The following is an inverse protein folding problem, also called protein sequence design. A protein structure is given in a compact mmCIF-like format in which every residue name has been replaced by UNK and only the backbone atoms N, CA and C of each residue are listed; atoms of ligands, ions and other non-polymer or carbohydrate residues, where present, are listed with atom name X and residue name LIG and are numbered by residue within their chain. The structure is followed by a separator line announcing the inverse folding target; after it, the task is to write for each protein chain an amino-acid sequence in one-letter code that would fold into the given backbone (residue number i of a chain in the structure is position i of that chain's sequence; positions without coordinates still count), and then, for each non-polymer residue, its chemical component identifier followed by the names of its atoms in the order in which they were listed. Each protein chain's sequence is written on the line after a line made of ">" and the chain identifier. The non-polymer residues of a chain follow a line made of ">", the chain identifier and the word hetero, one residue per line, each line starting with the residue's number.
data_IF_038002874732
#
_entry.id   IF_038002874732
#
_cell.length_a   1.000
_cell.length_b   1.000
_cell.length_c   1.000
_cell.angle_alpha   90.00
_cell.angle_beta   90.00
_cell.angle_gamma   90.00
#
_symmetry.space_group_name_H-M   'P 1'
#
loop_
_entity.id
_entity.type
_entity.pdbx_description
1 polymer ?
#
# COMPACT_ATOMS: atom_id res chain seq x y z
N UNK A 1 22.41 -18.34 61.69
CA UNK A 1 22.95 -18.25 60.14
C UNK A 1 22.08 -19.07 59.18
N UNK A 2 20.79 -19.14 58.95
CA UNK A 2 20.23 -20.10 57.97
C UNK A 2 19.24 -19.62 57.10
N UNK A 3 18.97 -17.68 56.88
CA UNK A 3 17.68 -17.39 55.92
C UNK A 3 17.81 -16.47 54.76
N UNK A 4 19.16 -16.58 54.50
CA UNK A 4 19.80 -15.44 53.47
C UNK A 4 19.69 -16.23 51.82
N UNK A 5 19.71 -17.90 51.66
CA UNK A 5 20.06 -18.34 50.48
C UNK A 5 18.81 -18.28 50.12
N UNK A 6 17.68 -18.56 50.79
CA UNK A 6 15.89 -18.56 50.41
C UNK A 6 15.47 -17.55 49.40
N UNK A 7 16.13 -16.35 49.55
CA UNK A 7 15.54 -15.27 49.33
C UNK A 7 16.16 -14.85 47.41
N UNK A 8 17.51 -15.01 47.40
CA UNK A 8 18.34 -15.31 46.61
C UNK A 8 17.60 -15.87 45.51
N UNK A 9 17.80 -17.49 45.89
CA UNK A 9 16.96 -18.03 44.79
C UNK A 9 15.57 -17.79 44.59
N UNK A 10 15.33 -17.20 44.84
CA UNK A 10 13.66 -16.95 44.75
C UNK A 10 13.38 -15.83 43.71
N UNK A 11 14.30 -14.89 44.10
CA UNK A 11 14.77 -13.88 43.15
C UNK A 11 15.05 -14.05 41.86
N UNK A 12 15.79 -14.94 41.75
CA UNK A 12 16.32 -15.79 40.19
C UNK A 12 15.52 -16.37 39.56
N UNK A 13 14.68 -17.31 40.23
CA UNK A 13 13.34 -17.80 39.76
C UNK A 13 12.33 -17.03 39.22
N UNK A 14 12.21 -15.68 39.48
CA UNK A 14 11.42 -15.16 39.10
C UNK A 14 11.60 -14.08 37.97
N UNK A 15 13.04 -13.73 38.06
CA UNK A 15 13.86 -13.35 36.87
C UNK A 15 13.73 -14.16 35.29
N UNK A 16 14.26 -15.56 36.19
CA UNK A 16 13.97 -16.54 34.96
C UNK A 16 12.48 -16.48 34.07
N UNK A 17 11.59 -16.51 34.81
CA UNK A 17 10.09 -16.32 34.22
C UNK A 17 9.72 -15.03 33.33
N UNK A 18 10.36 -14.32 33.85
CA UNK A 18 10.45 -12.81 33.45
C UNK A 18 11.21 -12.35 32.10
N UNK A 19 12.29 -13.58 31.91
CA UNK A 19 12.87 -13.45 30.84
C UNK A 19 12.67 -14.10 29.82
N UNK A 20 11.63 -15.23 30.40
CA UNK A 20 10.84 -16.46 29.17
C UNK A 20 9.98 -15.81 28.32
N UNK A 21 8.91 -15.09 29.39
CA UNK A 21 7.65 -14.20 28.82
C UNK A 21 8.52 -13.26 27.82
N UNK A 22 9.32 -12.38 28.32
CA UNK A 22 9.89 -11.67 27.30
C UNK A 22 10.61 -12.04 26.27
N UNK A 23 11.07 -13.31 26.21
CA UNK A 23 11.89 -14.24 24.84
C UNK A 23 10.44 -14.50 24.00
N UNK A 24 9.12 -15.23 24.81
CA UNK A 24 7.99 -15.37 23.88
C UNK A 24 7.55 -14.34 23.23
N UNK A 25 7.52 -13.00 23.86
CA UNK A 25 7.23 -11.80 22.97
C UNK A 25 7.67 -11.12 22.18
N UNK A 26 8.57 -11.57 22.30
CA UNK A 26 9.78 -10.81 20.89
C UNK A 26 10.04 -12.25 19.81
N UNK A 27 9.45 -13.27 19.95
CA UNK A 27 8.89 -14.28 18.96
C UNK A 27 8.22 -14.21 18.33
N UNK A 28 7.60 -12.59 17.63
CA UNK A 28 6.61 -12.16 17.23
C UNK A 28 6.34 -13.21 16.13
N UNK A 29 5.26 -13.68 15.87
CA UNK A 29 5.09 -14.16 14.17
C UNK A 29 4.77 -13.02 13.18
N UNK A 30 5.85 -12.49 12.31
CA UNK A 30 5.85 -12.20 11.58
C UNK A 30 5.19 -12.96 9.87
N UNK A 31 4.27 -12.24 9.55
CA UNK A 31 3.35 -12.89 8.59
C UNK A 31 4.50 -12.99 7.28
N UNK A 32 4.93 -14.09 7.01
CA UNK A 32 5.81 -14.41 5.76
C UNK A 32 5.14 -14.19 4.59
N UNK A 33 5.44 -13.41 4.04
CA UNK A 33 4.57 -14.11 2.73
C UNK A 33 4.93 -15.02 2.14
N UNK A 34 3.80 -16.03 1.68
CA UNK A 34 4.52 -17.56 0.96
C UNK A 34 5.07 -17.29 -0.82
N UNK A 35 6.35 -17.81 -0.93
CA UNK A 35 6.79 -17.73 -2.24
C UNK A 35 5.80 -18.27 -3.07
N UNK A 36 5.75 -17.31 -3.85
CA UNK A 36 4.33 -17.78 -5.30
C UNK A 36 5.19 -18.82 -5.65
N UNK A 37 4.27 -20.25 -5.72
CA UNK A 37 4.38 -21.61 -6.05
C UNK A 37 5.10 -21.62 -7.68
N UNK A 38 4.57 -20.63 -8.34
CA UNK A 38 4.43 -20.97 -9.66
C UNK A 38 4.44 -19.33 -10.54
N UNK A 39 5.71 -18.78 -11.18
CA UNK A 39 5.35 -17.84 -12.03
C UNK A 39 4.53 -17.88 -13.22
N UNK A 40 3.44 -17.51 -14.03
CA UNK A 40 2.80 -17.25 -15.38
C UNK A 40 3.10 -15.89 -15.54
N UNK A 41 3.94 -15.67 -17.02
CA UNK A 41 4.06 -14.59 -17.71
C UNK A 41 2.68 -13.96 -18.25
N UNK A 42 1.52 -14.61 -18.47
CA UNK A 42 0.26 -14.49 -18.78
C UNK A 42 -0.73 -14.30 -17.65
N UNK A 43 -0.81 -14.62 -16.63
CA UNK A 43 -1.75 -14.01 -15.38
C UNK A 43 -1.69 -12.95 -14.88
N UNK A 44 -2.36 -12.87 -14.08
CA UNK A 44 -2.55 -11.58 -13.11
C UNK A 44 -3.05 -10.31 -13.91
N UNK A 45 -2.73 -9.02 -13.10
CA UNK A 45 -3.42 -7.32 -13.43
C UNK A 45 -2.19 -7.49 -14.50
N UNK A 46 -2.32 -7.25 -15.66
CA UNK A 46 -1.76 -6.48 -16.86
C UNK A 46 -2.30 -5.66 -17.95
N UNK A 47 -2.03 -4.87 -18.57
CA UNK A 47 -2.54 -4.63 -20.02
C UNK A 47 -3.02 -5.09 -20.97
N UNK A 48 -2.63 -6.40 -21.24
CA UNK A 48 -3.11 -7.47 -22.46
C UNK A 48 -4.34 -7.95 -21.70
N UNK A 49 -4.34 -8.42 -20.52
CA UNK A 49 -5.73 -9.08 -19.93
C UNK A 49 -6.94 -7.89 -19.52
N UNK A 50 -6.16 -6.60 -19.83
CA UNK A 50 -8.16 -5.94 -19.48
C UNK A 50 -8.58 -6.10 -20.83
N UNK A 51 -10.36 -5.72 -20.42
CA UNK A 51 -11.07 -5.62 -21.63
C UNK A 51 -10.79 -4.31 -22.28
N UNK A 52 -10.97 -4.12 -23.37
CA UNK A 52 -10.92 -3.09 -24.62
C UNK A 52 -11.77 -2.05 -23.99
N UNK A 53 -11.58 -0.61 -24.19
CA UNK A 53 -12.04 0.31 -23.75
C UNK A 53 -13.25 0.99 -24.51
N UNK A 54 -14.20 1.69 -24.15
CA UNK A 54 -15.22 2.04 -24.79
C UNK A 54 -14.71 2.51 -26.25
N UNK A 55 -13.45 3.35 -26.75
CA UNK A 55 -12.83 3.73 -28.23
C UNK A 55 -11.80 3.20 -27.78
N UNK A 56 -11.38 2.93 -28.97
CA UNK A 56 -9.66 2.65 -29.42
C UNK A 56 -9.49 3.57 -30.43
N UNK A 57 -10.09 4.94 -30.52
CA UNK A 57 -9.88 6.15 -31.66
C UNK A 57 -8.36 6.86 -31.03
N UNK A 58 -8.87 7.02 -29.20
CA UNK A 58 -7.76 7.59 -28.62
C UNK A 58 -7.28 7.11 -27.28
N UNK A 59 -5.63 7.10 -27.47
CA UNK A 59 -4.85 6.72 -26.15
C UNK A 59 -5.07 8.01 -25.48
N UNK A 60 -5.50 7.93 -23.85
CA UNK A 60 -5.55 8.30 -22.75
C UNK A 60 -4.46 7.97 -21.31
N UNK A 61 -3.34 8.29 -21.50
CA UNK A 61 -2.48 8.51 -20.51
C UNK A 61 -2.24 9.30 -19.50
N UNK A 62 -2.75 8.79 -18.07
CA UNK A 62 -2.36 10.22 -17.29
C UNK A 62 -1.11 9.71 -16.37
N UNK A 63 -0.37 10.98 -16.16
CA UNK A 63 0.75 10.68 -14.96
C UNK A 63 0.37 11.47 -13.79
N UNK A 64 0.55 11.09 -12.70
CA UNK A 64 0.40 11.72 -11.48
C UNK A 64 1.26 11.85 -10.51
N UNK A 65 2.07 13.08 -10.65
CA UNK A 65 2.99 13.25 -9.61
C UNK A 65 3.18 13.24 -8.05
N UNK A 66 4.28 12.62 -7.27
CA UNK A 66 4.48 12.69 -6.21
C UNK A 66 4.31 13.94 -5.74
N UNK A 67 4.45 13.83 -4.00
CA UNK A 67 4.75 15.09 -3.39
C UNK A 67 3.35 15.31 -2.01
N UNK A 68 3.07 14.04 -1.27
CA UNK A 68 2.21 13.72 0.18
C UNK A 68 0.85 14.10 -0.76
N UNK A 69 -0.10 14.51 0.27
CA UNK A 69 -1.25 14.68 0.74
C UNK A 69 -1.87 15.86 -0.52
N UNK A 70 -0.91 17.00 -0.95
CA UNK A 70 -0.63 18.14 -2.16
C UNK A 70 -0.69 17.20 -3.59
N UNK A 71 -0.30 16.64 -3.71
CA UNK A 71 -0.34 15.74 -5.43
C UNK A 71 -1.26 14.78 -4.84
N UNK A 72 -1.60 14.02 -3.86
CA UNK A 72 -3.27 13.38 -3.98
C UNK A 72 -4.08 14.30 -4.50
N UNK A 73 -4.01 15.73 -3.53
CA UNK A 73 -4.97 16.74 -3.68
C UNK A 73 -5.54 17.08 -5.03
N UNK A 74 -4.18 17.22 -5.76
CA UNK A 74 -4.17 17.21 -7.08
C UNK A 74 -4.42 16.70 -8.09
N UNK A 75 -4.33 15.74 -7.61
CA UNK A 75 -4.48 14.00 -8.28
C UNK A 75 -5.85 14.35 -8.12
N UNK A 76 -6.96 14.28 -7.56
CA UNK A 76 -8.35 14.44 -7.45
C UNK A 76 -8.91 15.43 -8.18
N UNK A 77 -8.24 16.63 -8.19
CA UNK A 77 -8.87 17.82 -8.62
C UNK A 77 -8.80 17.22 -10.38
N UNK A 78 -7.46 17.27 -10.85
CA UNK A 78 -7.92 16.40 -12.33
C UNK A 78 -8.42 15.73 -12.59
N UNK A 79 -8.69 14.64 -12.11
CA UNK A 79 -9.07 13.26 -12.05
C UNK A 79 -10.59 13.90 -12.48
N UNK A 80 -11.51 15.10 -11.23
CA UNK A 80 -12.80 15.59 -11.30
C UNK A 80 -12.99 16.45 -12.51
N UNK A 81 -11.89 17.15 -12.76
CA UNK A 81 -12.44 18.34 -13.62
C UNK A 81 -12.66 17.09 -15.44
N UNK A 82 -11.30 16.11 -15.30
CA UNK A 82 -11.46 14.94 -16.88
C UNK A 82 -13.42 14.60 -16.77
N UNK A 83 -13.30 14.06 -15.38
CA UNK A 83 -14.82 13.55 -15.23
C UNK A 83 -15.77 14.71 -15.45
N UNK A 84 -15.73 15.84 -15.52
CA UNK A 84 -16.52 17.08 -15.88
C UNK A 84 -16.84 17.34 -16.92
N UNK A 85 -15.59 16.89 -17.69
CA UNK A 85 -15.35 17.05 -19.67
C UNK A 85 -15.91 16.26 -19.95
N UNK A 86 -16.99 16.87 -20.75
CA UNK A 86 -18.47 16.04 -21.83
C UNK A 86 -17.43 15.67 -23.37
N UNK A 87 -17.82 14.54 -23.66
CA UNK A 87 -16.67 14.24 -24.98
C UNK A 87 -17.88 13.87 -26.04
N UNK A 88 -19.23 13.69 -25.35
CA UNK A 88 -20.25 13.34 -26.53
C UNK A 88 -20.42 12.05 -25.57
N UNK A 89 -21.78 12.00 -26.60
CA UNK A 89 -22.64 10.26 -26.51
C UNK A 89 -22.60 9.67 -25.01
N UNK A 90 -22.73 10.43 -23.35
CA UNK A 90 -22.88 10.71 -22.38
C UNK A 90 -21.59 10.13 -21.76
N UNK A 91 -20.87 10.36 -22.53
CA UNK A 91 -18.90 9.80 -22.11
C UNK A 91 -18.19 10.90 -21.31
N UNK A 92 -17.55 10.97 -20.42
CA UNK A 92 -16.68 11.86 -19.82
C UNK A 92 -15.00 11.51 -20.54
N UNK A 93 -14.22 12.34 -20.63
CA UNK A 93 -12.79 12.30 -20.72
C UNK A 93 -12.36 11.51 -19.58
N UNK A 94 -12.95 11.12 -18.79
CA UNK A 94 -12.04 10.22 -18.02
C UNK A 94 -12.44 8.88 -18.31
N UNK A 95 -13.63 8.88 -19.08
CA UNK A 95 -13.65 7.29 -19.51
C UNK A 95 -12.95 7.05 -20.50
N UNK A 96 -12.30 7.95 -21.28
CA UNK A 96 -11.07 7.47 -22.18
C UNK A 96 -9.62 7.17 -21.49
N UNK A 97 -9.70 7.46 -20.18
CA UNK A 97 -8.10 7.09 -19.70
C UNK A 97 -8.11 5.35 -19.71
N UNK A 98 -6.79 5.28 -20.54
CA UNK A 98 -6.27 4.07 -20.70
C UNK A 98 -5.72 3.33 -20.07
N UNK A 99 -4.78 4.24 -19.70
CA UNK A 99 -3.56 4.36 -17.92
C UNK A 99 -3.39 5.21 -17.37
N UNK A 100 -3.18 4.76 -16.26
CA UNK A 100 -2.54 6.12 -15.14
C UNK A 100 -1.94 5.67 -14.59
N UNK A 101 -0.56 5.99 -14.69
CA UNK A 101 0.72 6.29 -13.68
C UNK A 101 0.93 7.17 -12.80
N UNK A 102 1.50 6.39 -11.58
CA UNK A 102 1.50 7.83 -10.87
C UNK A 102 3.33 7.27 -9.87
N UNK A 103 3.33 7.93 -8.82
CA UNK A 103 4.48 8.09 -7.98
C UNK A 103 3.95 8.42 -6.52
N UNK A 104 3.94 7.91 -5.42
CA UNK A 104 4.16 8.22 -4.41
C UNK A 104 2.52 9.00 -3.79
N UNK A 105 2.54 10.17 -3.32
CA UNK A 105 1.23 10.88 -3.17
C UNK A 105 0.29 10.68 -4.49
N UNK A 106 0.49 10.97 -5.50
CA UNK A 106 -0.34 10.51 -6.79
C UNK A 106 -1.02 8.97 -7.06
N UNK A 107 -0.22 8.06 -6.62
CA UNK A 107 -0.48 6.50 -6.25
C UNK A 107 -1.30 6.49 -5.22
N UNK A 108 -1.92 6.93 -4.18
CA UNK A 108 -3.22 6.87 -3.17
C UNK A 108 -4.08 7.19 -4.36
N UNK A 109 -4.39 8.37 -5.30
CA UNK A 109 -5.34 8.54 -6.04
C UNK A 109 -5.83 7.52 -6.91
N UNK A 110 -4.50 6.99 -7.33
CA UNK A 110 -4.47 6.23 -8.88
C UNK A 110 -5.18 4.62 -8.42
N UNK A 111 -4.11 4.39 -7.23
CA UNK A 111 -4.83 3.01 -6.33
C UNK A 111 -6.29 2.77 -6.08
N UNK A 112 -6.59 3.72 -5.12
CA UNK A 112 -7.96 3.85 -4.77
C UNK A 112 -8.83 4.07 -5.88
N UNK A 113 -9.03 5.23 -6.88
CA UNK A 113 -9.37 4.91 -8.30
C UNK A 113 -9.89 3.51 -8.96
N UNK A 114 -8.77 3.06 -8.97
CA UNK A 114 -8.55 1.64 -9.41
C UNK A 114 -9.30 0.65 -8.90
N UNK A 115 -9.10 0.51 -7.53
CA UNK A 115 -9.88 -0.18 -6.93
C UNK A 115 -11.03 -0.11 -6.18
N UNK A 116 -11.83 0.79 -6.61
CA UNK A 116 -12.80 0.99 -5.92
C UNK A 116 -13.80 1.83 -6.68
N UNK A 117 -13.62 2.22 -7.93
CA UNK A 117 -14.01 2.42 -8.86
C UNK A 117 -14.50 4.22 -8.88
N UNK A 118 -15.00 4.83 -10.31
CA UNK A 118 -15.57 6.42 -9.72
C UNK A 118 -15.81 7.09 -8.84
N UNK A 119 -17.24 6.18 -8.88
CA UNK A 119 -18.14 6.12 -7.39
C UNK A 119 -17.71 6.75 -6.34
N UNK A 120 -16.81 5.90 -5.77
CA UNK A 120 -16.60 5.50 -4.67
C UNK A 120 -15.26 6.85 -4.48
N UNK A 121 -14.70 6.41 -5.18
CA UNK A 121 -13.33 7.63 -5.68
C UNK A 121 -13.74 9.02 -5.14
N UNK A 122 -14.59 9.13 -5.57
CA UNK A 122 -15.25 11.23 -5.98
C UNK A 122 -15.96 11.04 -4.30
N UNK A 123 -16.63 10.30 -3.96
CA UNK A 123 -17.47 10.16 -2.59
C UNK A 123 -16.90 10.08 -1.51
N UNK A 124 -15.79 9.14 -1.08
CA UNK A 124 -15.06 8.65 -0.36
C UNK A 124 -13.40 9.14 -0.08
N UNK A 125 -12.62 8.99 -1.24
CA UNK A 125 -11.31 9.53 -1.14
C UNK A 125 -11.05 11.03 -0.68
N UNK A 126 -11.87 12.08 -0.81
CA UNK A 126 -11.51 13.01 0.40
C UNK A 126 -11.25 12.56 1.85
N UNK A 127 -12.14 12.22 2.39
CA UNK A 127 -12.14 11.65 4.25
C UNK A 127 -11.42 11.27 3.85
N UNK A 128 -10.84 9.56 3.12
CA UNK A 128 -9.92 8.68 3.50
C UNK A 128 -8.73 8.93 3.24
N UNK A 129 -8.39 9.90 2.63
CA UNK A 129 -7.15 10.60 2.19
C UNK A 129 -6.45 11.77 2.55
N UNK A 130 -7.48 12.77 1.65
CA UNK A 130 -7.60 14.00 1.74
C UNK A 130 -7.81 15.33 3.56
N UNK A 131 -8.37 14.46 3.77
CA UNK A 131 -8.75 15.37 5.60
C UNK A 131 -8.62 14.25 6.27
N UNK A 132 -8.27 13.30 6.37
CA UNK A 132 -6.93 12.60 7.10
C UNK A 132 -5.64 13.27 7.65
N UNK A 133 -5.15 13.21 8.69
CA UNK A 133 -3.82 13.19 8.98
C UNK A 133 -2.84 11.50 9.17
N UNK A 134 -2.63 11.51 7.80
CA UNK A 134 -2.08 10.41 8.10
C UNK A 134 -0.74 10.07 8.68
N UNK A 135 0.05 11.38 8.70
CA UNK A 135 1.36 11.59 9.31
C UNK A 135 1.15 11.72 10.65
N UNK A 136 0.48 12.15 10.98
CA UNK A 136 0.37 12.30 12.64
C UNK A 136 0.13 10.60 13.06
N UNK A 137 -0.86 9.77 12.40
CA UNK A 137 -1.63 9.20 12.89
C UNK A 137 -0.43 7.93 12.85
N UNK A 138 0.81 7.81 11.74
CA UNK A 138 1.79 6.88 11.61
C UNK A 138 3.05 7.08 12.75
N UNK A 139 2.85 8.47 13.34
CA UNK A 139 3.71 9.19 14.18
C UNK A 139 3.48 8.78 15.28
N UNK A 140 2.09 8.65 15.74
CA UNK A 140 1.82 8.07 16.89
C UNK A 140 1.60 6.35 17.13
N UNK A 141 1.63 6.07 16.03
CA UNK A 141 1.83 4.45 16.58
C UNK A 141 3.48 4.32 16.28
N UNK A 142 4.10 4.68 15.59
CA UNK A 142 5.76 4.65 15.98
C UNK A 142 5.78 4.78 17.47
N UNK A 143 5.36 5.65 17.95
CA UNK A 143 5.74 6.33 18.86
C UNK A 143 5.09 5.16 20.28
N UNK A 144 3.46 4.89 19.60
CA UNK A 144 3.00 3.48 20.79
C UNK A 144 3.85 2.36 21.33
N UNK A 145 3.99 2.88 22.81
CA UNK A 145 4.94 1.70 24.01
C UNK A 145 4.70 0.22 23.12
N UNK A 146 3.43 -0.54 22.81
CA UNK A 146 2.76 -1.68 22.27
C UNK A 146 3.47 -1.91 21.43
N UNK A 147 4.06 -0.65 20.47
CA UNK A 147 4.49 -1.58 18.64
C UNK A 147 6.20 -1.83 19.02
N UNK A 148 6.50 -0.82 20.16
CA UNK A 148 7.98 -1.20 20.08
C UNK A 148 8.65 -2.59 19.86
N UNK A 149 8.14 -3.54 20.81
CA UNK A 149 8.55 -5.18 20.59
C UNK A 149 8.60 -5.23 19.25
N UNK A 150 7.53 -5.43 18.44
CA UNK A 150 7.56 -5.07 16.76
C UNK A 150 8.67 -4.33 16.37
N UNK A 151 8.64 -3.38 16.17
CA UNK A 151 9.56 -2.76 15.74
C UNK A 151 11.07 -2.87 15.99
N UNK A 152 11.69 -3.15 17.20
CA UNK A 152 12.99 -4.02 17.40
C UNK A 152 13.08 -5.47 17.19
N UNK A 153 12.16 -5.95 16.47
CA UNK A 153 12.49 -7.06 15.73
C UNK A 153 12.91 -7.02 14.16
N UNK A 154 14.25 -7.60 13.68
CA UNK A 154 14.53 -7.56 12.07
C UNK A 154 13.80 -7.51 11.18
N UNK A 155 12.71 -8.28 11.14
CA UNK A 155 11.40 -8.91 10.54
C UNK A 155 10.62 -7.73 10.38
N UNK A 156 10.24 -6.74 10.95
CA UNK A 156 8.96 -5.80 11.04
C UNK A 156 9.80 -4.36 11.64
N UNK A 157 9.40 -3.43 10.40
CA UNK A 157 9.68 -2.03 10.33
C UNK A 157 8.79 -1.04 10.31
N UNK A 158 8.95 -0.08 10.06
CA UNK A 158 8.16 1.12 9.80
C UNK A 158 7.35 0.86 9.05
N UNK A 159 8.15 0.40 7.67
CA UNK A 159 7.18 0.48 6.46
C UNK A 159 6.18 -0.38 6.60
N UNK A 160 6.29 -1.68 7.62
CA UNK A 160 5.10 -2.46 7.46
C UNK A 160 4.21 -1.96 8.65
N UNK A 161 4.56 -0.84 9.55
CA UNK A 161 3.42 -0.27 10.75
C UNK A 161 2.66 0.76 9.59
N UNK A 162 3.40 1.68 8.43
CA UNK A 162 2.43 1.91 7.41
C UNK A 162 2.08 1.15 6.49
N UNK A 163 2.30 0.17 6.17
CA UNK A 163 1.36 -0.85 5.21
C UNK A 163 0.39 -1.34 6.15
N UNK A 164 0.33 -1.71 7.28
CA UNK A 164 -1.04 -2.07 8.44
C UNK A 164 -1.84 -0.99 8.50
N UNK A 165 -1.29 0.32 8.04
CA UNK A 165 -2.66 1.47 8.57
C UNK A 165 -3.24 1.48 7.13
N UNK A 166 -2.14 1.75 6.70
CA UNK A 166 -3.03 1.82 4.82
C UNK A 166 -3.87 0.87 4.59
N UNK A 167 -3.76 -0.09 4.68
CA UNK A 167 -4.44 -1.33 4.30
C UNK A 167 -5.64 -1.41 5.31
N UNK A 168 -5.83 -1.20 6.20
CA UNK A 168 -6.54 -1.42 7.70
C UNK A 168 -7.99 0.18 7.00
N UNK A 169 -7.11 1.31 6.69
CA UNK A 169 -7.85 2.55 7.03
C UNK A 169 -8.10 3.48 5.86
N UNK A 170 -7.25 2.92 4.50
CA UNK A 170 -7.54 3.69 3.22
C UNK A 170 -7.92 2.46 2.25
N UNK A 171 -7.07 1.24 1.90
CA UNK A 171 -7.40 0.18 1.18
C UNK A 171 -8.27 -1.55 1.38
N UNK A 172 -8.86 -0.62 2.94
CA UNK A 172 -9.95 -1.74 2.99
C UNK A 172 -9.27 -3.22 2.78
N UNK A 173 -7.70 -3.38 2.69
CA UNK A 173 -7.17 -4.39 3.14
C UNK A 173 -7.00 -5.27 1.53
N UNK A 174 -7.22 -4.32 0.47
CA UNK A 174 -6.92 -4.40 -0.81
C UNK A 174 -5.86 -4.72 -1.61
N UNK A 175 -6.05 -5.55 -2.66
CA UNK A 175 -4.36 -5.64 -3.25
C UNK A 175 -4.72 -5.83 -4.94
N UNK A 176 -3.48 -5.71 -5.88
CA UNK A 176 -3.83 -6.08 -6.84
C UNK A 176 -4.17 -6.41 -7.20
N UNK A 177 -4.85 -7.82 -6.59
CA UNK A 177 -5.44 -9.25 -7.39
C UNK A 177 -7.29 -8.76 -7.53
N UNK A 178 -7.20 -7.49 -6.23
CA UNK A 178 -8.69 -6.62 -6.19
C UNK A 178 -9.13 -6.01 -7.90
N UNK A 179 -8.02 -5.79 -8.21
CA UNK A 179 -8.25 -4.26 -9.11
C UNK A 179 -9.24 -5.03 -10.46
N UNK A 180 -9.72 -4.32 -11.40
CA UNK A 180 -10.84 -4.69 -12.29
C UNK A 180 -10.30 -4.92 -13.70
N UNK A 181 -10.47 -5.93 -14.33
CA UNK A 181 -10.08 -6.52 -15.57
C UNK A 181 -10.27 -5.41 -16.82
N UNK A 182 -10.35 -4.23 -15.82
CA UNK A 182 -11.22 -3.22 -17.15
C UNK A 182 -9.93 -1.93 -16.99
N UNK A 183 -10.09 -1.03 -18.37
CA UNK A 183 -9.64 0.25 -18.20
C UNK A 183 -9.83 1.36 -16.76
N UNK A 184 -9.00 2.32 -16.53
CA UNK A 184 -7.27 2.62 -16.86
C UNK A 184 -6.75 1.45 -16.25
N UNK A 185 -5.35 0.89 -16.62
CA UNK A 185 -4.44 0.22 -16.12
C UNK A 185 -3.54 1.04 -15.41
N UNK A 186 -3.59 0.43 -13.96
CA UNK A 186 -2.55 1.19 -13.15
C UNK A 186 -1.91 0.86 -12.59
N UNK A 187 -0.85 1.73 -12.89
CA UNK A 187 0.93 1.41 -12.59
C UNK A 187 1.17 2.74 -11.63
N UNK A 188 2.01 1.66 -10.60
CA UNK A 188 2.42 2.19 -8.84
C UNK A 188 4.09 2.24 -9.58
N UNK A 189 4.45 3.40 -9.34
CA UNK A 189 6.11 3.35 -9.53
C UNK A 189 6.34 3.92 -8.07
N UNK A 190 7.98 3.37 -7.96
CA UNK A 190 8.68 3.56 -7.01
C UNK A 190 10.18 3.62 -7.53
N UNK A 191 11.07 4.22 -6.35
CA UNK A 191 12.59 4.06 -6.56
C UNK A 191 13.60 2.79 -5.77
N UNK A 192 14.20 2.32 -6.77
CA UNK A 192 14.92 1.24 -5.86
C UNK A 192 16.39 2.05 -5.29
N UNK A 193 16.07 2.36 -3.96
CA UNK A 193 17.01 3.06 -3.44
C UNK A 193 18.40 2.70 -3.97
N UNK A 194 18.22 1.41 -3.99
CA UNK A 194 19.74 0.85 -3.84
C UNK A 194 20.98 0.72 -5.18
N UNK A 195 19.84 0.89 -5.90
CA UNK A 195 20.30 0.70 -7.96
C UNK A 195 20.00 2.29 -8.73
N UNK A 196 19.17 3.58 -7.82
CA UNK A 196 18.65 4.64 -8.16
C UNK A 196 17.48 4.16 -9.63
N UNK A 197 17.13 3.04 -9.27
CA UNK A 197 16.43 2.72 -10.78
C UNK A 197 14.63 2.79 -10.37
N UNK A 198 14.04 3.37 -11.63
CA UNK A 198 12.71 2.83 -11.60
C UNK A 198 12.09 1.53 -11.02
N UNK A 199 10.92 1.73 -10.37
CA UNK A 199 10.31 -0.01 -9.98
C UNK A 199 8.93 0.28 -10.25
N UNK A 200 8.55 -0.19 -11.23
CA UNK A 200 6.90 -0.23 -11.45
C UNK A 200 6.71 -1.60 -10.81
N UNK A 201 5.00 -1.28 -9.78
CA UNK A 201 4.09 -2.32 -9.56
C UNK A 201 3.17 -2.87 -10.15
N UNK A 202 3.36 -3.80 -11.23
CA UNK A 202 2.54 -4.34 -11.95
C UNK A 202 3.55 -5.59 -12.43
N UNK A 203 2.49 -7.00 -12.83
CA UNK A 203 2.44 -8.03 -13.09
C UNK A 203 3.89 -8.14 -13.92
N UNK A 204 3.85 -7.39 -14.85
CA UNK A 204 4.86 -7.74 -16.04
C UNK A 204 6.49 -7.13 -15.42
N UNK A 205 6.21 -6.46 -14.10
CA UNK A 205 7.56 -5.97 -14.21
C UNK A 205 7.94 -7.02 -12.78
N UNK A 206 7.69 -7.99 -12.57
CA UNK A 206 8.38 -9.19 -11.61
C UNK A 206 8.87 -10.28 -12.58
N UNK A 207 9.85 -9.93 -13.48
CA UNK A 207 10.19 -11.14 -13.98
C UNK A 207 11.26 -11.94 -13.22
N UNK A 208 11.26 -13.33 -13.90
CA UNK A 208 12.06 -14.38 -12.77
C UNK A 208 13.51 -14.00 -12.87
N UNK A 209 14.44 -13.22 -13.84
CA UNK A 209 15.40 -13.10 -13.77
C UNK A 209 16.35 -11.24 -13.23
N UNK A 210 15.60 -10.87 -12.42
CA UNK A 210 15.39 -9.76 -11.97
C UNK A 210 15.83 -9.40 -10.20
N UNK A 211 15.85 -11.18 -9.42
CA UNK A 211 16.29 -11.35 -8.46
C UNK A 211 17.56 -12.49 -7.97
#
# INVERSE_FOLDING_TARGET
>A
MRRSGRFAAACLRRSGWVAYAAALWLGGCYPINPALSRYDPHAGYRYENLSAGDSDNTFVALSLSGGGTRAAAFAYGVLEELRATDIGGGRSMLDEADVISSVSGGSFAAAYYGLFGPKTFFTEFPDAVLYRRIERDLVLRVLAPWNWPRLLSPFFGRGDLADEYYGNHIFKSRTFAHLPRKRPYIMLNATDISRGAQFSFHAGAFRPHLF
#
